data_IF_449885653613
#
_entry.id   IF_449885653613
#
_cell.length_a   1.000
_cell.length_b   1.000
_cell.length_c   1.000
_cell.angle_alpha   90.00
_cell.angle_beta   90.00
_cell.angle_gamma   90.00
#
_symmetry.space_group_name_H-M   'P 1'
#
loop_
_entity.id
_entity.type
_entity.pdbx_description
1 polymer ?
#
# COMPACT_ATOMS: atom_id res chain seq x y z
N UNK A 1 -18.60 17.01 25.37
CA UNK A 1 -17.93 15.57 25.07
C UNK A 1 -16.41 16.03 24.58
N UNK A 2 -15.52 15.42 25.94
CA UNK A 2 -13.96 15.40 25.65
C UNK A 2 -13.68 15.12 24.96
N UNK A 3 -12.51 15.61 23.47
CA UNK A 3 -12.19 14.69 22.69
C UNK A 3 -10.87 14.24 23.00
N UNK A 4 -10.66 12.30 23.14
CA UNK A 4 -10.02 11.49 24.08
C UNK A 4 -8.72 11.60 23.42
N UNK A 5 -7.32 11.96 23.56
CA UNK A 5 -6.60 11.83 23.68
C UNK A 5 -6.03 10.73 22.34
N UNK A 6 -6.55 9.72 23.01
CA UNK A 6 -6.64 8.14 21.74
C UNK A 6 -7.40 8.88 20.04
N UNK A 7 -8.40 9.42 20.27
CA UNK A 7 -9.06 10.01 19.15
C UNK A 7 -8.74 10.78 18.82
N UNK A 8 -7.62 11.98 18.69
CA UNK A 8 -6.85 12.91 18.26
C UNK A 8 -6.11 12.29 17.66
N UNK A 9 -5.25 11.38 18.18
CA UNK A 9 -4.60 10.54 17.38
C UNK A 9 -5.02 9.33 16.50
N UNK A 10 -5.94 8.99 16.58
CA UNK A 10 -6.90 7.69 15.78
C UNK A 10 -7.42 8.82 14.29
N UNK A 11 -7.70 9.96 14.55
CA UNK A 11 -8.11 11.11 13.66
C UNK A 11 -6.83 11.69 12.57
N UNK A 12 -5.70 11.24 13.92
CA UNK A 12 -4.37 12.09 13.00
C UNK A 12 -4.15 11.15 11.74
N UNK A 13 -3.78 10.16 11.87
CA UNK A 13 -3.35 8.71 11.67
C UNK A 13 -4.70 8.73 10.58
N UNK A 14 -5.90 8.98 10.67
CA UNK A 14 -6.71 8.61 9.77
C UNK A 14 -6.73 9.18 8.17
N UNK A 15 -6.35 10.70 8.79
CA UNK A 15 -6.04 11.82 8.01
C UNK A 15 -4.58 11.55 7.36
N UNK A 16 -3.96 11.50 7.76
CA UNK A 16 -2.41 10.74 7.18
C UNK A 16 -2.20 9.79 6.24
N UNK A 17 -3.36 8.53 6.56
CA UNK A 17 -3.52 7.62 6.31
C UNK A 17 -4.45 7.69 4.51
N UNK A 18 -5.32 8.44 4.80
CA UNK A 18 -6.62 8.63 3.47
C UNK A 18 -5.49 9.72 2.84
N UNK A 19 -4.40 11.01 3.27
CA UNK A 19 -4.03 11.88 2.27
C UNK A 19 -2.54 10.77 1.17
N UNK A 20 -1.98 10.12 1.76
CA UNK A 20 -1.18 9.20 1.27
C UNK A 20 -2.10 8.11 0.41
N UNK A 21 -3.14 7.54 0.69
CA UNK A 21 -3.85 6.61 0.00
C UNK A 21 -4.60 7.76 -1.62
N UNK A 22 -4.86 8.87 -1.01
CA UNK A 22 -5.76 10.01 -2.13
C UNK A 22 -4.47 10.23 -2.69
N UNK A 23 -2.88 10.21 -2.72
CA UNK A 23 -2.09 10.49 -3.69
C UNK A 23 -1.51 9.21 -4.31
N UNK A 24 -1.88 8.19 -4.05
CA UNK A 24 -1.12 6.98 -4.29
C UNK A 24 -2.53 6.29 -5.44
N UNK A 25 -3.87 6.53 -5.20
CA UNK A 25 -4.57 6.64 -6.33
C UNK A 25 -4.41 7.92 -7.23
N UNK A 26 -4.34 8.89 -7.25
CA UNK A 26 -4.00 9.63 -8.10
C UNK A 26 -3.43 9.50 -9.08
N UNK A 27 -1.68 8.95 -8.62
CA UNK A 27 -1.03 8.90 -9.38
C UNK A 27 -1.40 7.69 -10.32
N UNK A 28 -1.39 6.56 -9.64
CA UNK A 28 -2.04 5.52 -10.72
C UNK A 28 -3.18 5.67 -11.60
N UNK A 29 -4.26 6.64 -10.99
CA UNK A 29 -5.52 6.72 -12.12
C UNK A 29 -4.97 7.70 -13.32
N UNK A 30 -3.80 8.70 -13.13
CA UNK A 30 -3.14 9.12 -14.03
C UNK A 30 -2.17 9.16 -14.73
N UNK A 31 -1.75 8.09 -14.51
CA UNK A 31 -0.21 7.40 -15.29
C UNK A 31 -0.63 6.44 -16.54
N UNK A 32 -2.26 6.02 -16.31
CA UNK A 32 -2.43 5.24 -17.84
C UNK A 32 -3.15 6.55 -18.40
N UNK A 33 -3.15 7.68 -18.67
CA UNK A 33 -3.83 8.78 -19.44
C UNK A 33 -2.37 9.83 -19.79
N UNK A 34 -1.58 9.86 -19.46
CA UNK A 34 0.05 10.32 -20.08
C UNK A 34 0.54 9.59 -21.13
N UNK A 35 0.79 10.16 -22.27
CA UNK A 35 0.69 9.41 -23.25
C UNK A 35 2.65 9.07 -23.57
N UNK A 36 3.58 8.16 -23.51
CA UNK A 36 4.34 7.01 -23.55
C UNK A 36 5.51 8.29 -24.69
N UNK A 37 6.03 9.06 -24.08
CA UNK A 37 6.47 10.12 -25.01
C UNK A 37 6.68 11.57 -25.27
N UNK A 38 6.44 12.14 -24.10
CA UNK A 38 6.67 13.67 -23.76
C UNK A 38 7.99 13.38 -22.40
N UNK A 39 8.85 14.17 -22.45
CA UNK A 39 9.86 15.02 -21.09
C UNK A 39 9.83 14.68 -19.62
N UNK A 40 7.95 15.30 -19.69
CA UNK A 40 7.48 15.05 -18.81
C UNK A 40 7.53 13.72 -18.04
N UNK A 41 8.03 12.81 -19.35
CA UNK A 41 8.37 10.91 -18.56
C UNK A 41 9.59 11.06 -17.83
N UNK A 42 11.00 12.24 -18.10
CA UNK A 42 11.84 11.33 -17.71
C UNK A 42 11.84 12.21 -15.91
N UNK A 43 11.00 12.72 -15.41
CA UNK A 43 10.44 12.73 -14.02
C UNK A 43 9.29 12.02 -13.56
N UNK A 44 8.87 10.83 -14.48
CA UNK A 44 7.89 9.85 -14.21
C UNK A 44 8.84 8.80 -13.92
N UNK A 45 9.18 7.81 -12.95
CA UNK A 45 9.65 6.34 -13.10
C UNK A 45 8.56 5.61 -13.73
N UNK A 46 10.25 4.85 -14.79
CA UNK A 46 8.91 3.88 -16.03
C UNK A 46 8.14 2.70 -15.67
N UNK A 47 7.09 2.30 -16.80
CA UNK A 47 5.75 2.12 -16.30
C UNK A 47 5.95 0.71 -15.17
N UNK A 48 7.32 -0.04 -15.32
CA UNK A 48 8.03 -1.02 -14.82
C UNK A 48 7.18 -0.59 -13.21
N UNK A 49 7.45 0.74 -12.94
CA UNK A 49 7.14 0.71 -11.01
C UNK A 49 5.86 1.34 -10.56
N UNK A 50 5.11 1.69 -11.81
CA UNK A 50 3.81 1.54 -11.60
C UNK A 50 2.83 0.61 -10.70
N UNK A 51 3.21 -0.33 -11.35
CA UNK A 51 3.04 -2.29 -11.20
C UNK A 51 3.40 -2.66 -10.03
N UNK A 52 4.62 -2.14 -10.08
CA UNK A 52 5.70 -2.72 -8.33
C UNK A 52 5.24 -2.31 -7.24
N UNK A 53 5.05 -1.10 -6.98
CA UNK A 53 4.89 -0.77 -5.89
C UNK A 53 3.40 -0.68 -5.35
N UNK A 54 2.32 -1.25 -5.64
CA UNK A 54 1.61 -1.82 -4.80
C UNK A 54 1.97 -3.40 -4.93
N UNK A 55 3.01 -3.79 -5.54
CA UNK A 55 2.59 -5.35 -6.19
C UNK A 55 3.82 -5.64 -4.67
N UNK A 56 4.95 -5.36 -4.32
CA UNK A 56 6.02 -5.29 -3.42
C UNK A 56 5.26 -5.60 -1.61
N UNK A 57 4.92 -4.71 -1.20
CA UNK A 57 4.31 -5.03 -0.34
C UNK A 57 2.91 -6.00 -0.02
N UNK A 58 2.37 -5.83 -0.83
CA UNK A 58 1.35 -7.09 -1.56
C UNK A 58 1.91 -8.41 -1.23
N UNK A 59 3.09 -8.77 -2.21
CA UNK A 59 3.47 -9.91 -1.86
C UNK A 59 4.28 -10.36 -0.51
N UNK A 60 5.04 -9.35 -0.16
CA UNK A 60 5.40 -9.58 1.54
C UNK A 60 4.53 -9.77 2.28
N UNK A 61 3.53 -8.87 2.24
CA UNK A 61 2.26 -9.88 3.14
C UNK A 61 2.02 -11.04 3.44
N UNK A 62 1.63 -10.88 1.86
CA UNK A 62 1.08 -12.35 0.92
C UNK A 62 1.90 -13.37 1.71
N UNK A 63 3.40 -13.26 1.90
CA UNK A 63 4.07 -14.43 2.47
C UNK A 63 4.35 -14.43 3.68
N UNK A 64 4.32 -13.60 4.35
CA UNK A 64 3.98 -13.37 5.64
C UNK A 64 2.60 -14.61 5.98
N UNK A 65 1.26 -14.71 5.04
CA UNK A 65 0.13 -15.09 5.68
C UNK A 65 0.34 -16.71 5.20
N UNK A 66 1.46 -16.58 4.65
CA UNK A 66 1.36 -18.42 4.38
C UNK A 66 2.04 -19.02 5.16
N UNK A 67 3.77 -18.07 5.79
CA UNK A 67 4.38 -18.62 6.25
C UNK A 67 3.63 -18.87 7.59
N UNK A 68 2.96 -17.86 7.98
CA UNK A 68 2.03 -18.07 9.39
C UNK A 68 0.91 -19.38 9.34
N UNK A 69 0.61 -18.93 8.40
CA UNK A 69 -0.96 -20.54 8.04
C UNK A 69 0.04 -21.59 8.05
N UNK A 70 0.98 -22.15 7.39
CA UNK A 70 1.76 -23.29 7.57
C UNK A 70 2.37 -23.62 8.91
N UNK A 71 2.94 -22.71 9.54
CA UNK A 71 3.50 -22.43 10.77
C UNK A 71 2.26 -23.16 12.07
N UNK A 72 1.30 -22.43 11.81
CA UNK A 72 -0.08 -23.12 12.58
C UNK A 72 -0.54 -24.25 12.22
N UNK A 73 -0.76 -24.76 10.94
CA UNK A 73 -0.87 -26.13 10.29
C UNK A 73 -0.17 -27.05 11.10
N UNK A 74 1.22 -26.77 10.73
CA UNK A 74 2.16 -27.68 11.71
C UNK A 74 2.11 -27.79 13.02
N UNK A 75 1.88 -27.39 13.63
CA UNK A 75 1.45 -27.03 15.14
C UNK A 75 0.23 -27.66 15.85
N UNK A 76 -1.15 -27.44 14.65
CA UNK A 76 -1.72 -28.43 14.89
C UNK A 76 -1.62 -29.90 14.75
N UNK A 77 -1.22 -30.28 13.65
CA UNK A 77 -1.28 -31.43 13.23
C UNK A 77 -0.40 -32.66 14.82
N UNK A 78 0.40 -31.56 15.42
CA UNK A 78 0.93 -32.17 16.20
C UNK A 78 0.33 -33.00 17.28
N UNK A 79 -0.79 -32.54 17.91
CA UNK A 79 -1.71 -32.25 18.55
C UNK A 79 -3.00 -33.62 18.15
#
# INVERSE_FOLDING_TARGET
MSVNQDQVYGYALLVTVLSLYAYWLFWTLVTPFIEEGHFVLNWFLPLHFAISIPMLPILIILCLIITFLSFVMIESMQY
#
